data_IF_413123126962
#
_entry.id   IF_413123126962
#
_cell.length_a   1.000
_cell.length_b   1.000
_cell.length_c   1.000
_cell.angle_alpha   90.00
_cell.angle_beta   90.00
_cell.angle_gamma   90.00
#
_symmetry.space_group_name_H-M   'P 1'
#
loop_
_entity.id
_entity.type
_entity.pdbx_description
1 polymer ?
#
# COMPACT_ATOMS: atom_id res chain seq x y z
N UNK A 1 -11.33 -6.86 -1.78
CA UNK A 1 -10.45 -6.20 -2.96
C UNK A 1 -10.13 -6.87 -4.35
N UNK A 2 -10.31 -6.13 -5.70
CA UNK A 2 -10.04 -7.20 -6.84
C UNK A 2 -8.86 -6.43 -7.31
N UNK A 3 -8.29 -7.13 -8.35
CA UNK A 3 -7.42 -5.95 -8.90
C UNK A 3 -7.74 -6.49 -10.27
N UNK A 4 -6.99 -4.87 -10.93
CA UNK A 4 -7.57 -4.82 -12.72
C UNK A 4 -7.67 -5.83 -13.56
N UNK A 5 -7.00 -7.30 -13.10
CA UNK A 5 -7.59 -8.32 -13.75
C UNK A 5 -8.73 -9.27 -13.44
N UNK A 6 -9.63 -8.92 -12.28
CA UNK A 6 -10.73 -9.21 -12.52
C UNK A 6 -11.62 -8.82 -13.06
N UNK A 7 -12.98 -9.77 -13.82
CA UNK A 7 -13.86 -9.05 -14.57
C UNK A 7 -15.04 -9.21 -13.48
N UNK A 8 -16.04 -8.80 -13.69
CA UNK A 8 -17.15 -7.94 -12.61
C UNK A 8 -17.95 -9.10 -12.36
N UNK A 9 -17.83 -10.35 -13.69
CA UNK A 9 -18.95 -11.70 -13.19
C UNK A 9 -18.08 -12.44 -13.05
N UNK A 10 -16.51 -12.11 -12.36
CA UNK A 10 -16.21 -13.30 -11.22
C UNK A 10 -17.36 -13.80 -10.46
N UNK A 11 -17.23 -14.96 -10.02
CA UNK A 11 -18.96 -15.54 -8.92
C UNK A 11 -18.76 -15.09 -7.75
N UNK A 12 -16.99 -14.93 -7.25
CA UNK A 12 -17.07 -13.93 -6.11
C UNK A 12 -17.60 -12.37 -5.95
N UNK A 13 -17.38 -11.94 -6.94
CA UNK A 13 -17.79 -10.68 -7.06
C UNK A 13 -18.83 -10.26 -7.53
N UNK A 14 -20.32 -11.24 -7.72
CA UNK A 14 -21.13 -11.71 -8.13
C UNK A 14 -22.29 -11.81 -6.29
N UNK A 15 -21.52 -12.72 -6.04
CA UNK A 15 -22.00 -12.95 -4.37
C UNK A 15 -21.80 -12.13 -3.28
N UNK A 16 -20.43 -11.32 -3.42
CA UNK A 16 -20.24 -10.38 -2.80
C UNK A 16 -21.27 -8.87 -3.02
N UNK A 17 -21.77 -8.40 -4.30
CA UNK A 17 -22.73 -7.93 -4.59
C UNK A 17 -24.41 -8.67 -4.07
N UNK A 18 -24.61 -9.50 -4.33
CA UNK A 18 -25.61 -10.04 -3.71
C UNK A 18 -25.56 -10.19 -2.19
N UNK A 19 -24.81 -10.14 -1.38
CA UNK A 19 -24.90 -10.07 0.10
C UNK A 19 -24.66 -8.66 0.40
N UNK A 20 -24.02 -7.75 -0.54
CA UNK A 20 -24.45 -6.29 -0.10
C UNK A 20 -22.66 -5.46 0.46
N UNK A 21 -22.16 -7.30 0.32
CA UNK A 21 -20.33 -6.68 0.74
C UNK A 21 -19.20 -5.77 -0.24
N UNK A 22 -19.00 -4.54 0.10
CA UNK A 22 -18.53 -3.76 -0.64
C UNK A 22 -17.13 -4.66 -1.45
N UNK A 23 -16.79 -4.30 -2.86
CA UNK A 23 -16.01 -5.06 -3.98
C UNK A 23 -15.07 -3.28 -4.15
N UNK A 24 -14.37 -3.16 -3.30
CA UNK A 24 -12.71 -2.44 -3.69
C UNK A 24 -12.06 -2.68 -4.56
N UNK A 25 -11.75 -1.81 -5.45
CA UNK A 25 -10.38 -2.04 -6.27
C UNK A 25 -9.31 -1.10 -5.18
N UNK A 26 -7.73 -1.80 -5.76
CA UNK A 26 -6.78 -1.83 -5.44
C UNK A 26 -6.56 -0.48 -4.61
N UNK A 27 -6.65 0.72 -6.04
CA UNK A 27 -6.27 1.98 -5.80
C UNK A 27 -7.38 2.74 -4.72
N UNK A 28 -8.38 2.03 -4.53
CA UNK A 28 -10.20 2.41 -4.08
C UNK A 28 -9.42 2.48 -2.16
N UNK A 29 -8.92 1.11 -1.79
CA UNK A 29 -8.27 0.37 -0.92
C UNK A 29 -6.97 1.40 -0.28
N UNK A 30 -6.14 1.65 -0.86
CA UNK A 30 -4.74 2.28 -1.01
C UNK A 30 -4.86 3.85 -0.52
N UNK A 31 -6.33 4.56 -0.69
CA UNK A 31 -6.70 5.64 -0.35
C UNK A 31 -7.10 5.87 0.33
N UNK A 32 -8.17 4.61 1.15
CA UNK A 32 -8.76 4.47 2.42
C UNK A 32 -7.27 4.85 3.60
N UNK A 33 -6.65 3.22 3.12
CA UNK A 33 -5.51 3.77 4.23
C UNK A 33 -4.41 4.85 4.51
N UNK A 34 -4.71 5.74 3.87
CA UNK A 34 -3.91 6.60 3.75
C UNK A 34 -5.27 8.06 4.53
N UNK A 35 -6.20 7.68 4.50
CA UNK A 35 -7.49 8.99 4.81
C UNK A 35 -7.01 10.00 6.19
N UNK A 36 -6.00 8.92 7.27
CA UNK A 36 -5.80 9.66 8.35
C UNK A 36 -4.65 9.58 8.37
N UNK A 37 -3.84 9.38 7.77
CA UNK A 37 -2.36 9.66 7.71
C UNK A 37 -1.52 10.85 7.27
N UNK A 38 -0.10 10.60 7.25
CA UNK A 38 0.44 11.73 6.77
C UNK A 38 1.11 10.47 5.52
N UNK A 39 0.47 11.10 4.07
CA UNK A 39 1.14 10.21 3.22
C UNK A 39 2.61 10.56 2.75
N UNK A 40 3.57 9.74 2.21
CA UNK A 40 4.63 9.81 2.07
C UNK A 40 5.11 9.10 0.95
N UNK A 41 4.70 9.28 -0.44
CA UNK A 41 5.03 8.94 -1.73
C UNK A 41 6.07 9.12 -2.39
N UNK A 42 7.12 8.38 -2.64
CA UNK A 42 8.29 8.57 -3.70
C UNK A 42 7.89 8.05 -5.01
N UNK A 43 8.08 9.27 -5.82
CA UNK A 43 7.99 9.03 -7.12
C UNK A 43 9.53 9.25 -8.14
N UNK A 44 9.26 8.54 -9.40
CA UNK A 44 10.15 9.05 -10.03
C UNK A 44 10.73 7.71 -10.94
N UNK A 45 11.69 7.69 -12.18
CA UNK A 45 12.25 6.97 -12.86
C UNK A 45 13.45 5.87 -12.15
N UNK A 46 13.80 6.19 -11.55
CA UNK A 46 15.03 5.43 -10.89
C UNK A 46 14.93 5.58 -9.23
N UNK A 47 15.55 4.62 -8.89
CA UNK A 47 16.12 4.88 -7.22
C UNK A 47 14.43 4.72 -5.99
N UNK A 48 13.14 4.75 -6.52
CA UNK A 48 11.77 4.96 -5.32
C UNK A 48 12.04 3.80 -4.30
N UNK A 49 12.42 2.92 -4.70
CA UNK A 49 12.78 1.41 -3.94
C UNK A 49 13.64 1.55 -3.03
N UNK A 50 14.84 2.12 -3.38
CA UNK A 50 15.94 2.09 -2.54
C UNK A 50 15.72 3.36 -1.00
N UNK A 51 14.63 4.31 -1.74
CA UNK A 51 14.54 6.12 -1.07
C UNK A 51 13.47 5.24 -0.28
N UNK A 52 12.54 4.76 -0.56
CA UNK A 52 11.51 4.52 0.01
C UNK A 52 11.46 3.64 1.61
N UNK A 53 12.54 2.83 1.19
CA UNK A 53 13.09 2.02 1.93
C UNK A 53 13.98 2.99 2.68
N UNK A 54 14.94 3.40 2.93
CA UNK A 54 15.76 4.69 3.82
C UNK A 54 14.47 5.00 4.55
N UNK A 55 13.57 5.55 4.13
CA UNK A 55 12.57 6.63 4.52
C UNK A 55 12.01 5.56 5.69
N UNK A 56 11.35 4.72 5.11
CA UNK A 56 10.91 3.36 6.14
C UNK A 56 11.62 3.22 7.59
N UNK A 57 12.74 2.77 7.58
CA UNK A 57 13.76 2.62 8.57
C UNK A 57 14.03 4.21 9.49
N UNK A 58 14.29 5.05 8.86
CA UNK A 58 14.21 6.29 9.74
C UNK A 58 13.27 6.33 10.85
N UNK A 59 12.06 6.06 10.13
CA UNK A 59 10.56 6.44 10.78
C UNK A 59 10.63 4.92 11.55
N UNK A 60 10.97 3.93 11.25
CA UNK A 60 11.01 2.81 12.41
C UNK A 60 12.07 2.85 13.21
N UNK A 61 13.47 3.52 13.11
CA UNK A 61 14.33 3.46 14.24
C UNK A 61 13.98 4.88 14.86
N UNK A 62 13.35 5.56 14.49
CA UNK A 62 12.55 6.51 15.22
C UNK A 62 11.41 6.77 16.04
N UNK A 63 11.07 5.79 16.47
CA UNK A 63 9.58 4.52 16.77
C UNK A 63 8.73 5.74 16.56
N UNK A 64 8.22 5.71 15.45
CA UNK A 64 7.33 6.19 14.45
C UNK A 64 6.22 5.33 14.08
N UNK A 65 6.93 4.53 14.49
CA UNK A 65 5.64 3.17 13.85
C UNK A 65 5.03 3.53 12.55
N UNK A 66 5.80 3.68 11.23
CA UNK A 66 4.94 4.01 9.75
C UNK A 66 3.83 2.57 9.49
N UNK A 67 3.17 3.02 8.82
CA UNK A 67 2.93 1.62 7.77
C UNK A 67 3.48 2.21 6.42
N UNK A 68 4.05 0.95 5.81
CA UNK A 68 5.19 0.82 4.62
C UNK A 68 4.64 0.12 3.64
N UNK A 69 4.19 0.13 2.25
CA UNK A 69 4.07 -0.38 0.87
C UNK A 69 5.46 -0.37 0.31
N UNK A 70 6.50 -1.27 -0.62
CA UNK A 70 7.23 -1.26 -1.20
C UNK A 70 7.17 -2.13 -2.07
N UNK A 71 7.72 -1.89 -3.59
CA UNK A 71 7.86 -2.66 -4.57
C UNK A 71 8.64 -4.32 -4.78
N UNK A 72 9.35 -3.89 -3.68
CA UNK A 72 10.43 -5.20 -3.51
C UNK A 72 10.05 -5.38 -1.88
N UNK A 73 11.08 -6.30 -1.43
CA UNK A 73 11.14 -6.92 -0.08
C UNK A 73 12.50 -5.92 0.35
N UNK A 74 12.26 -5.25 1.48
CA UNK A 74 12.74 -4.52 1.98
C UNK A 74 13.97 -5.49 2.99
N UNK A 75 14.93 -5.80 2.88
CA UNK A 75 15.84 -6.70 3.81
C UNK A 75 15.75 -6.23 5.55
N UNK A 76 15.46 -5.34 5.89
CA UNK A 76 15.24 -4.96 7.05
C UNK A 76 13.79 -5.28 7.53
N UNK A 77 13.10 -5.70 7.13
CA UNK A 77 11.71 -6.05 7.28
C UNK A 77 11.41 -7.85 7.03
N UNK A 78 12.28 -8.10 5.83
CA UNK A 78 12.15 -9.39 5.26
C UNK A 78 10.55 -9.46 4.56
N UNK A 79 9.87 -8.07 4.37
CA UNK A 79 8.46 -7.96 3.84
C UNK A 79 8.67 -6.89 3.04
N UNK A 80 7.90 -7.08 1.74
CA UNK A 80 7.55 -5.70 1.09
C UNK A 80 6.71 -4.59 1.76
N UNK A 81 6.30 -5.17 2.72
CA UNK A 81 4.91 -4.01 3.70
C UNK A 81 4.60 -4.66 5.11
N UNK A 82 4.48 -3.43 5.56
CA UNK A 82 4.07 -3.67 6.81
C UNK A 82 3.03 -2.42 7.43
N UNK A 83 1.95 -3.01 8.69
CA UNK A 83 1.46 -2.05 8.81
C UNK A 83 1.14 -2.04 10.24
N UNK A 84 1.33 -0.32 10.52
CA UNK A 84 2.40 0.34 11.67
C UNK A 84 0.97 1.06 12.46
N UNK A 85 0.93 1.65 13.62
CA UNK A 85 -0.01 2.26 14.13
C UNK A 85 0.65 3.78 14.38
N UNK A 86 1.42 4.41 13.75
CA UNK A 86 1.88 5.45 13.62
C UNK A 86 1.35 6.70 12.46
N UNK A 87 1.84 7.74 12.38
CA UNK A 87 1.05 8.67 11.70
C UNK A 87 0.97 8.51 10.22
N UNK A 88 2.57 7.66 10.01
CA UNK A 88 3.07 8.25 8.66
C UNK A 88 2.67 6.71 7.95
N UNK A 89 2.22 6.91 6.77
CA UNK A 89 2.35 6.37 5.76
C UNK A 89 3.14 6.09 4.28
N UNK A 90 4.16 5.14 4.23
CA UNK A 90 4.71 5.48 3.00
C UNK A 90 4.77 4.42 2.26
N UNK A 91 4.93 5.24 0.76
CA UNK A 91 4.70 4.33 0.02
C UNK A 91 5.52 4.63 -1.53
N UNK A 92 5.83 3.25 -2.21
CA UNK A 92 6.58 3.71 -3.59
C UNK A 92 5.34 4.13 -4.47
N UNK A 93 5.08 5.28 -5.36
CA UNK A 93 4.48 5.68 -6.02
C UNK A 93 4.86 4.98 -7.52
N UNK A 94 4.42 4.22 -8.04
CA UNK A 94 4.89 3.64 -9.40
C UNK A 94 3.76 3.66 -10.58
N UNK A 95 4.21 4.36 -11.29
CA UNK A 95 2.81 4.80 -12.57
C UNK A 95 1.91 3.70 -13.01
N UNK A 96 1.86 2.56 -13.15
CA UNK A 96 1.28 1.18 -13.41
C UNK A 96 -0.03 0.87 -12.83
N UNK A 97 -0.42 1.77 -11.40
CA UNK A 97 -1.58 1.65 -10.84
C UNK A 97 -2.53 3.07 -10.69
#
# INVERSE_FOLDING_TARGET
>A
MISSAIPTDNPEVVAAHAANVPVLKRADFLGHLMEDTIGIAVAGSHGKTTTTGMIAQLLIMGELDPTVIVGGILPSLGTNGRFGNGAYFVVEADEYD
#
